data_IF_548986229444
#
_entry.id   IF_548986229444
#
_cell.length_a   1.000
_cell.length_b   1.000
_cell.length_c   1.000
_cell.angle_alpha   90.00
_cell.angle_beta   90.00
_cell.angle_gamma   90.00
#
_symmetry.space_group_name_H-M   'P 1'
#
loop_
_entity.id
_entity.type
_entity.pdbx_description
1 polymer ?
#
# COMPACT_ATOMS: atom_id res chain seq x y z
N UNK A 1 71.89 -18.62 -10.42
CA UNK A 1 70.12 -18.92 -10.52
C UNK A 1 69.77 -18.56 -8.83
N UNK A 2 69.11 -17.24 -8.70
CA UNK A 2 68.46 -17.05 -7.50
C UNK A 2 66.91 -17.17 -7.70
N UNK A 3 66.64 -18.50 -6.95
CA UNK A 3 65.35 -19.24 -7.17
C UNK A 3 64.28 -18.61 -6.61
N UNK A 4 63.81 -17.67 -7.37
CA UNK A 4 62.35 -17.45 -6.25
C UNK A 4 61.33 -17.69 -5.93
N UNK A 5 61.48 -18.27 -4.88
CA UNK A 5 60.14 -19.16 -4.14
C UNK A 5 58.64 -18.12 -4.56
N UNK A 6 58.08 -18.87 -5.30
CA UNK A 6 56.79 -18.29 -5.48
C UNK A 6 55.70 -18.16 -4.39
N UNK A 7 55.56 -17.42 -3.44
CA UNK A 7 54.83 -18.12 -2.13
C UNK A 7 53.42 -17.93 -2.98
N UNK A 8 52.93 -19.13 -2.63
CA UNK A 8 51.38 -19.45 -2.81
C UNK A 8 50.60 -19.68 -1.76
N UNK A 9 49.63 -19.07 -2.08
CA UNK A 9 48.68 -19.34 -0.17
C UNK A 9 48.55 -20.77 0.15
N UNK A 10 48.64 -20.95 1.05
CA UNK A 10 48.36 -22.56 1.97
C UNK A 10 47.08 -22.49 1.98
N UNK A 11 46.40 -23.76 1.95
CA UNK A 11 45.31 -24.64 2.33
C UNK A 11 44.80 -23.81 3.07
N UNK A 12 45.37 -23.95 4.15
CA UNK A 12 44.80 -22.97 5.65
C UNK A 12 44.46 -21.70 5.33
N UNK A 13 45.26 -20.65 5.05
CA UNK A 13 45.11 -19.32 4.57
C UNK A 13 43.93 -19.49 3.62
N UNK A 14 43.63 -20.17 2.17
CA UNK A 14 42.38 -20.18 1.68
C UNK A 14 41.08 -20.14 2.47
N UNK A 15 41.43 -21.27 3.65
CA UNK A 15 40.20 -21.99 4.49
C UNK A 15 39.62 -20.66 5.29
N UNK A 16 40.40 -20.18 6.08
CA UNK A 16 40.29 -19.19 6.70
C UNK A 16 39.77 -18.21 6.32
N UNK A 17 40.29 -17.58 4.99
CA UNK A 17 39.53 -16.82 4.19
C UNK A 17 38.10 -16.65 3.50
N UNK A 18 37.87 -17.70 3.02
CA UNK A 18 36.25 -18.31 3.11
C UNK A 18 35.52 -18.31 3.73
N UNK A 19 36.05 -18.88 5.37
CA UNK A 19 35.17 -18.63 6.48
C UNK A 19 35.72 -16.88 6.67
N UNK A 20 36.45 -16.31 7.24
CA UNK A 20 35.48 -14.97 7.13
C UNK A 20 34.45 -14.35 6.57
N UNK A 21 35.10 -14.83 4.60
CA UNK A 21 33.78 -14.29 3.96
C UNK A 21 32.21 -14.65 4.38
N UNK A 22 32.35 -16.06 4.18
CA UNK A 22 31.16 -16.96 4.65
C UNK A 22 30.28 -16.33 5.87
N UNK A 23 31.37 -15.79 6.99
CA UNK A 23 30.74 -15.41 8.62
C UNK A 23 29.95 -13.86 8.23
N UNK A 24 30.78 -13.02 7.73
CA UNK A 24 30.48 -12.02 7.12
C UNK A 24 29.74 -11.57 5.87
N UNK A 25 29.42 -12.36 5.10
CA UNK A 25 28.40 -12.50 4.10
C UNK A 25 26.96 -12.97 4.78
N UNK A 26 26.85 -13.84 5.41
CA UNK A 26 25.80 -14.81 6.39
C UNK A 26 24.92 -13.43 7.00
N UNK A 27 25.94 -12.57 7.78
CA UNK A 27 25.43 -11.62 8.97
C UNK A 27 25.30 -10.20 7.85
N UNK A 28 25.61 -9.81 6.34
CA UNK A 28 25.04 -8.99 5.98
C UNK A 28 24.10 -9.19 4.93
N UNK A 29 23.84 -10.56 3.99
CA UNK A 29 23.00 -10.55 3.15
C UNK A 29 21.59 -10.64 3.72
N UNK A 30 20.76 -11.13 4.50
CA UNK A 30 19.45 -10.54 5.29
C UNK A 30 19.34 -9.21 5.28
N UNK A 31 20.04 -8.34 6.18
CA UNK A 31 19.98 -7.28 6.26
C UNK A 31 19.69 -5.97 5.04
N UNK A 32 20.55 -7.00 3.61
CA UNK A 32 20.45 -6.03 2.51
C UNK A 32 19.39 -6.38 2.00
N UNK A 33 18.73 -7.69 1.80
CA UNK A 33 17.59 -8.00 1.50
C UNK A 33 16.51 -7.04 2.17
N UNK A 34 16.16 -7.81 3.46
CA UNK A 34 15.20 -7.14 4.09
C UNK A 34 14.77 -5.69 3.63
N UNK A 35 16.49 -4.81 3.72
CA UNK A 35 15.97 -3.68 3.00
C UNK A 35 15.58 -2.99 1.48
N UNK A 36 16.02 -4.25 0.30
CA UNK A 36 15.85 -3.64 -0.38
C UNK A 36 14.30 -3.86 -0.98
N UNK A 37 13.75 -5.46 -0.15
CA UNK A 37 12.81 -5.61 -0.48
C UNK A 37 11.32 -4.41 0.28
N UNK A 38 12.29 -4.01 1.49
CA UNK A 38 10.98 -3.12 2.15
C UNK A 38 11.28 -1.53 0.77
N UNK A 39 12.12 -1.36 0.72
CA UNK A 39 12.29 -0.18 -0.49
C UNK A 39 11.27 -0.16 -1.61
N UNK A 40 11.46 -1.83 -2.21
CA UNK A 40 10.86 -1.91 -3.58
C UNK A 40 9.28 -2.05 -3.09
N UNK A 41 8.74 -2.46 -1.64
CA UNK A 41 7.46 -1.99 -1.16
C UNK A 41 6.58 -0.81 -1.32
N UNK A 42 7.62 -0.08 -0.58
CA UNK A 42 7.63 1.51 0.07
C UNK A 42 7.17 2.19 -1.53
N UNK A 43 8.13 2.30 -2.78
CA UNK A 43 7.96 2.46 -3.80
C UNK A 43 6.75 2.18 -4.61
N UNK A 44 6.35 0.80 -4.62
CA UNK A 44 4.96 -0.21 -4.92
C UNK A 44 3.95 1.06 -4.03
N UNK A 45 4.16 1.46 -3.17
CA UNK A 45 2.62 2.15 -2.57
C UNK A 45 2.50 3.56 -2.96
N UNK A 46 3.86 4.07 -3.06
CA UNK A 46 3.94 5.32 -3.48
C UNK A 46 3.23 5.49 -5.39
N UNK A 47 3.61 4.31 -6.04
CA UNK A 47 3.31 4.79 -7.25
C UNK A 47 1.55 4.20 -7.20
N UNK A 48 1.23 2.78 -6.56
CA UNK A 48 -0.22 2.77 -6.81
C UNK A 48 -1.20 4.04 -6.34
N UNK A 49 -0.45 5.19 -5.41
CA UNK A 49 -0.82 6.25 -4.96
C UNK A 49 -1.20 6.90 -5.44
N UNK A 50 -0.04 7.42 -6.62
CA UNK A 50 0.03 8.25 -7.88
C UNK A 50 -0.75 7.54 -9.04
N UNK A 51 -0.84 6.76 -9.10
CA UNK A 51 -1.54 5.77 -10.10
C UNK A 51 -3.34 6.26 -10.26
N UNK A 52 -3.74 6.01 -8.39
CA UNK A 52 -4.87 6.37 -8.00
C UNK A 52 -5.31 7.74 -8.09
N UNK A 53 -4.40 8.55 -7.85
CA UNK A 53 -4.61 10.13 -7.84
C UNK A 53 -4.87 10.65 -9.43
N UNK A 54 -3.92 9.99 -10.23
CA UNK A 54 -4.59 10.08 -11.71
C UNK A 54 -5.98 9.66 -11.86
N UNK A 55 -6.03 8.63 -11.46
CA UNK A 55 -7.01 7.58 -12.05
C UNK A 55 -8.68 9.19 -11.40
N UNK A 56 -8.05 9.18 -9.78
CA UNK A 56 -9.48 9.94 -9.47
C UNK A 56 -9.92 11.18 -9.70
N UNK A 57 -8.67 11.44 -10.28
CA UNK A 57 -8.88 13.14 -11.00
C UNK A 57 -9.47 12.88 -12.33
N UNK A 58 -9.33 12.05 -13.20
CA UNK A 58 -9.73 11.61 -14.39
C UNK A 58 -11.30 11.34 -14.09
N UNK A 59 -11.64 10.51 -13.32
CA UNK A 59 -12.71 9.99 -13.01
C UNK A 59 -13.87 11.29 -12.83
N UNK A 60 -13.32 11.84 -12.02
CA UNK A 60 -13.86 13.87 -11.55
C UNK A 60 -13.82 14.41 -12.58
N UNK A 61 -13.33 14.53 -13.48
CA UNK A 61 -13.32 14.94 -14.82
C UNK A 61 -14.28 14.88 -15.71
N UNK A 62 -14.44 13.15 -15.82
CA UNK A 62 -15.31 12.66 -16.72
C UNK A 62 -16.62 12.93 -16.05
N UNK A 63 -16.99 12.33 -14.78
CA UNK A 63 -18.31 11.55 -14.28
C UNK A 63 -18.88 13.06 -13.69
N UNK A 64 -17.89 13.94 -12.87
CA UNK A 64 -18.20 15.11 -11.80
C UNK A 64 -17.64 14.12 -10.47
N UNK A 65 -18.04 14.55 -9.51
CA UNK A 65 -17.36 14.79 -7.67
C UNK A 65 -18.34 13.77 -7.36
N UNK A 66 -17.97 12.26 -7.02
CA UNK A 66 -18.53 11.05 -6.37
C UNK A 66 -19.60 10.97 -5.61
N UNK A 67 -20.09 12.75 -4.61
CA UNK A 67 -21.69 12.74 -3.69
C UNK A 67 -22.42 12.70 -5.01
N UNK A 68 -21.92 13.41 -6.02
CA UNK A 68 -23.04 13.86 -7.15
C UNK A 68 -24.03 12.32 -7.55
N UNK A 69 -22.92 11.32 -7.69
CA UNK A 69 -23.84 9.95 -7.99
C UNK A 69 -23.98 9.13 -7.16
N UNK A 70 -23.20 8.85 -6.08
CA UNK A 70 -23.35 7.99 -5.32
C UNK A 70 -24.61 8.39 -3.98
N UNK A 71 -25.11 9.98 -4.12
CA UNK A 71 -26.07 10.06 -3.38
C UNK A 71 -27.65 9.42 -4.02
N UNK A 72 -27.36 8.97 -5.31
CA UNK A 72 -28.59 8.61 -5.54
C UNK A 72 -29.10 7.00 -5.32
N UNK A 73 -27.71 6.48 -4.67
CA UNK A 73 -28.77 5.39 -3.96
C UNK A 73 -29.29 5.47 -2.16
N UNK A 74 -29.33 6.65 -1.94
CA UNK A 74 -29.78 7.07 -0.99
C UNK A 74 -28.63 6.34 0.77
N UNK A 75 -28.98 6.59 1.63
CA UNK A 75 -28.83 5.52 2.79
C UNK A 75 -29.43 4.49 3.06
N UNK A 76 -29.90 3.46 2.10
CA UNK A 76 -30.22 2.27 1.77
C UNK A 76 -28.80 1.04 1.64
N UNK A 77 -28.23 0.83 2.82
CA UNK A 77 -27.23 -0.29 2.69
C UNK A 77 -27.53 -1.63 1.83
N UNK A 78 -29.07 -2.16 1.49
CA UNK A 78 -28.91 -3.06 0.21
C UNK A 78 -28.36 -3.14 -0.76
N UNK A 79 -28.16 -1.39 -1.57
CA UNK A 79 -27.50 -1.23 -2.88
C UNK A 79 -25.99 -0.78 -2.57
N UNK A 80 -25.39 -1.09 -1.73
CA UNK A 80 -23.86 -1.40 -1.32
C UNK A 80 -23.22 -1.54 -2.39
N UNK A 81 -23.35 -2.42 -2.45
CA UNK A 81 -23.16 -3.16 -3.64
C UNK A 81 -23.27 -2.53 -5.04
N UNK A 82 -24.29 -2.36 -5.16
CA UNK A 82 -24.33 -1.61 -6.32
C UNK A 82 -23.43 -0.29 -6.55
N UNK A 83 -23.50 0.10 -5.63
CA UNK A 83 -22.63 1.74 -5.40
C UNK A 83 -21.30 1.55 -5.36
N UNK A 84 -21.04 0.18 -4.63
CA UNK A 84 -19.22 0.13 -4.99
C UNK A 84 -19.15 -0.42 -6.43
N UNK A 85 -19.66 -1.48 -6.75
CA UNK A 85 -20.17 -1.73 -8.54
C UNK A 85 -19.63 -0.51 -9.21
N UNK A 86 -20.79 1.06 -9.06
CA UNK A 86 -20.76 2.24 -9.94
C UNK A 86 -19.46 2.66 -9.70
N UNK A 87 -18.52 2.43 -8.55
CA UNK A 87 -17.62 3.60 -8.00
C UNK A 87 -16.46 3.06 -8.92
N UNK A 88 -16.16 1.34 -8.55
CA UNK A 88 -14.93 0.85 -9.00
C UNK A 88 -15.46 0.34 -11.14
N UNK A 89 -16.75 0.93 -11.35
CA UNK A 89 -15.97 1.12 -13.12
C UNK A 89 -15.92 2.39 -13.24
N UNK A 90 -16.56 3.13 -12.68
CA UNK A 90 -15.91 4.56 -13.08
C UNK A 90 -14.68 4.72 -12.62
N UNK A 91 -14.03 4.01 -12.13
CA UNK A 91 -12.44 4.49 -11.87
C UNK A 91 -11.43 3.47 -12.53
N UNK A 92 -12.25 2.51 -12.88
CA UNK A 92 -11.48 1.31 -13.69
C UNK A 92 -10.69 1.42 -14.91
N UNK A 93 -11.96 2.97 -15.52
CA UNK A 93 -11.64 3.59 -17.35
C UNK A 93 -10.56 4.36 -17.44
N UNK A 94 -9.99 4.64 -15.96
CA UNK A 94 -8.57 5.27 -16.05
C UNK A 94 -7.64 4.92 -15.20
N UNK A 95 -7.24 3.64 -15.51
CA UNK A 95 -6.82 3.01 -14.23
C UNK A 95 -6.12 1.60 -15.60
N UNK A 96 -4.76 1.23 -15.65
CA UNK A 96 -4.14 0.21 -16.76
C UNK A 96 -4.38 -1.08 -16.07
N UNK A 97 -5.84 -1.55 -16.01
CA UNK A 97 -6.54 -2.79 -15.70
C UNK A 97 -5.83 -3.93 -16.56
N UNK A 98 -5.18 -4.82 -16.19
CA UNK A 98 -5.10 -6.57 -17.16
C UNK A 98 -6.23 -7.39 -16.38
N UNK A 99 -6.88 -7.18 -15.57
CA UNK A 99 -7.94 -8.26 -15.26
C UNK A 99 -9.12 -7.48 -14.21
N UNK A 100 -9.75 -7.68 -14.10
CA UNK A 100 -11.45 -7.30 -13.09
C UNK A 100 -12.11 -8.52 -12.90
N UNK A 101 -11.83 -8.84 -11.82
CA UNK A 101 -12.35 -10.02 -10.97
C UNK A 101 -13.56 -9.61 -9.98
N UNK A 102 -14.49 -8.69 -10.74
CA UNK A 102 -15.36 -8.07 -10.31
C UNK A 102 -15.56 -8.54 -8.58
N UNK A 103 -16.80 -9.19 -8.09
CA UNK A 103 -16.70 -9.32 -6.86
C UNK A 103 -16.03 -10.85 -6.23
N UNK A 104 -15.11 -11.00 -6.49
CA UNK A 104 -14.26 -12.26 -6.59
C UNK A 104 -12.95 -11.94 -6.22
N UNK A 105 -12.28 -12.22 -5.34
CA UNK A 105 -11.02 -11.71 -4.66
C UNK A 105 -10.14 -12.05 -5.89
N UNK A 106 -10.83 -13.61 -6.38
CA UNK A 106 -9.80 -14.84 -7.20
C UNK A 106 -8.28 -13.81 -7.86
N UNK A 107 -7.55 -14.40 -7.83
CA UNK A 107 -6.04 -13.82 -8.58
C UNK A 107 -5.75 -12.12 -8.48
N UNK A 108 -7.00 -11.56 -8.07
CA UNK A 108 -6.75 -9.82 -8.04
C UNK A 108 -6.65 -9.74 -6.54
N UNK A 109 -6.82 -9.85 -5.47
CA UNK A 109 -6.37 -9.82 -3.96
C UNK A 109 -6.22 -11.47 -3.15
N UNK A 110 -5.59 -11.39 -2.10
CA UNK A 110 -5.29 -12.28 -1.57
C UNK A 110 -6.95 -12.70 -0.62
N UNK A 111 -7.45 -11.78 -0.09
CA UNK A 111 -8.49 -11.78 1.08
C UNK A 111 -9.55 -11.34 0.71
N UNK A 112 -11.01 -11.80 0.95
CA UNK A 112 -12.22 -11.52 0.54
C UNK A 112 -12.62 -10.14 1.41
N UNK A 113 -12.94 -8.83 0.91
CA UNK A 113 -13.53 -8.04 1.31
C UNK A 113 -15.45 -7.98 1.44
N UNK A 114 -16.04 -7.81 2.26
CA UNK A 114 -17.43 -7.77 2.44
C UNK A 114 -17.75 -6.39 1.03
N UNK A 115 -18.83 -6.93 0.27
CA UNK A 115 -19.33 -5.79 -0.31
C UNK A 115 -18.35 -5.29 -1.85
N UNK A 116 -17.18 -5.55 -1.67
CA UNK A 116 -16.38 -5.16 -2.40
C UNK A 116 -15.96 -5.77 -4.02
N UNK A 117 -15.11 -4.89 -4.99
CA UNK A 117 -14.86 -4.81 -6.42
C UNK A 117 -13.52 -5.46 -6.22
N UNK A 118 -12.94 -5.96 -7.14
CA UNK A 118 -11.64 -6.44 -7.42
C UNK A 118 -10.65 -6.10 -8.46
N UNK A 119 -9.81 -5.92 -8.66
CA UNK A 119 -8.92 -5.19 -10.55
C UNK A 119 -7.72 -5.87 -10.02
N UNK A 120 -6.73 -6.22 -11.27
CA UNK A 120 -5.62 -6.43 -10.81
C UNK A 120 -4.91 -5.66 -12.20
N UNK A 121 -4.11 -4.42 -11.98
CA UNK A 121 -3.55 -3.91 -12.66
C UNK A 121 -2.38 -4.39 -13.38
N UNK A 122 -2.20 -3.73 -15.14
CA UNK A 122 -0.67 -4.21 -15.74
C UNK A 122 0.11 -4.45 -14.62
N UNK A 123 0.47 -3.74 -13.78
CA UNK A 123 2.05 -3.69 -12.92
C UNK A 123 1.85 -5.24 -12.17
N UNK A 124 0.68 -5.79 -12.16
CA UNK A 124 0.62 -7.05 -10.79
C UNK A 124 -0.35 -6.30 -9.99
N UNK A 125 -0.31 -5.25 -9.37
CA UNK A 125 -0.93 -4.22 -8.37
C UNK A 125 -2.23 -4.82 -8.23
N UNK A 126 -2.39 -5.35 -7.23
CA UNK A 126 -3.98 -5.72 -6.81
C UNK A 126 -4.74 -4.79 -6.40
N UNK A 127 -5.61 -5.07 -6.32
CA UNK A 127 -7.17 -3.55 -5.67
C UNK A 127 -8.58 -4.28 -5.53
N UNK A 128 -8.56 -3.97 -4.32
CA UNK A 128 -10.15 -3.83 -3.84
C UNK A 128 -10.82 -2.91 -3.51
N UNK A 129 -11.88 -2.56 -3.95
CA UNK A 129 -12.50 -1.09 -3.74
C UNK A 129 -13.54 -1.50 -3.02
N UNK A 130 -14.03 -0.88 -1.87
CA UNK A 130 -14.84 -1.23 -1.03
C UNK A 130 -15.80 0.01 -0.06
N UNK A 131 -17.13 0.01 0.10
CA UNK A 131 -17.57 1.46 0.73
C UNK A 131 -17.82 0.95 1.87
N UNK A 132 -17.36 0.92 2.92
CA UNK A 132 -17.62 0.55 4.19
C UNK A 132 -18.93 1.70 5.28
N UNK A 133 -19.75 0.98 6.11
CA UNK A 133 -20.36 1.90 6.65
C UNK A 133 -21.67 2.29 5.95
N UNK A 134 -22.45 3.35 6.46
CA UNK A 134 -23.62 3.95 5.82
C UNK A 134 -23.56 4.54 4.66
N UNK A 135 -24.35 4.27 3.65
CA UNK A 135 -24.57 5.10 2.12
C UNK A 135 -24.51 6.67 2.76
N UNK A 136 -24.49 7.20 3.23
CA UNK A 136 -24.10 8.53 3.19
C UNK A 136 -23.23 9.65 3.07
N UNK A 137 -22.93 9.76 1.91
CA UNK A 137 -22.26 11.04 1.55
C UNK A 137 -22.17 12.08 0.96
N UNK A 138 -22.94 12.81 1.92
CA UNK A 138 -23.32 14.00 2.45
C UNK A 138 -21.78 14.95 2.74
N UNK A 139 -21.80 15.85 1.79
CA UNK A 139 -20.67 16.84 2.06
C UNK A 139 -20.81 18.25 2.70
N UNK A 140 -20.46 18.51 3.53
CA UNK A 140 -20.66 19.88 4.35
C UNK A 140 -19.97 21.13 3.64
N UNK A 141 -20.27 21.76 3.03
CA UNK A 141 -19.95 23.44 2.68
C UNK A 141 -18.59 24.35 3.54
N UNK A 142 -17.45 23.93 4.46
CA UNK A 142 -17.16 24.25 4.79
C UNK A 142 -15.81 23.76 3.52
N UNK A 143 -14.80 25.02 3.92
CA UNK A 143 -13.59 24.78 3.07
C UNK A 143 -12.75 23.24 2.72
N UNK A 144 -13.10 22.66 3.74
CA UNK A 144 -12.33 21.18 3.54
C UNK A 144 -13.52 20.47 3.71
N UNK A 145 -13.62 19.76 2.45
CA UNK A 145 -14.50 18.73 2.06
C UNK A 145 -14.50 17.51 3.08
N UNK A 146 -14.42 17.19 3.96
CA UNK A 146 -14.13 16.10 5.43
C UNK A 146 -15.26 15.28 5.51
N UNK A 147 -16.86 15.85 5.71
CA UNK A 147 -17.39 15.30 6.25
C UNK A 147 -18.98 15.06 5.93
N UNK A 148 -19.73 13.59 5.48
CA UNK A 148 -19.45 12.83 5.33
C UNK A 148 -18.84 13.02 3.78
N UNK A 149 -17.42 13.35 3.23
CA UNK A 149 -16.65 12.94 1.92
C UNK A 149 -15.90 11.88 1.77
N UNK A 150 -16.18 10.41 2.98
CA UNK A 150 -15.89 9.69 2.21
C UNK A 150 -16.47 8.83 1.61
N UNK A 151 -15.84 8.21 0.06
CA UNK A 151 -16.75 7.36 -0.80
C UNK A 151 -16.54 6.18 -0.78
N UNK A 152 -15.07 5.84 -0.50
CA UNK A 152 -15.09 3.95 0.14
C UNK A 152 -13.35 3.84 -0.08
N UNK A 153 -12.97 2.70 0.78
CA UNK A 153 -12.13 2.10 0.33
C UNK A 153 -11.18 1.35 -0.13
N UNK A 154 -10.10 1.78 -1.05
CA UNK A 154 -9.22 1.03 -1.77
C UNK A 154 -8.07 0.07 -1.09
N UNK A 155 -7.40 -1.14 -0.85
CA UNK A 155 -7.01 -2.03 -0.74
C UNK A 155 -5.73 -1.94 -1.51
N UNK A 156 -4.91 -1.80 -1.73
CA UNK A 156 -3.43 -2.08 -2.25
C UNK A 156 -2.89 -3.51 -2.20
N UNK A 157 -2.72 -4.04 -2.72
CA UNK A 157 -1.85 -5.29 -2.67
C UNK A 157 -0.30 -4.79 -3.75
N UNK A 158 0.72 -4.43 -3.27
CA UNK A 158 1.36 -3.50 -4.26
C UNK A 158 2.73 -4.49 -5.09
N UNK A 159 3.16 -5.43 -4.60
CA UNK A 159 3.71 -6.37 -4.86
C UNK A 159 2.97 -7.71 -5.59
N UNK A 160 1.61 -8.18 -5.66
CA UNK A 160 0.40 -8.76 -6.39
C UNK A 160 -0.24 -10.02 -5.06
N UNK A 161 -1.19 -10.22 -6.14
CA UNK A 161 -1.90 -11.52 -4.93
C UNK A 161 -0.83 -12.76 -4.56
N UNK A 162 -0.53 -12.70 -5.95
CA UNK A 162 0.70 -14.34 -6.16
C UNK A 162 2.06 -14.02 -5.47
N UNK A 163 2.26 -12.54 -4.95
CA UNK A 163 3.83 -12.38 -4.33
C UNK A 163 3.58 -12.41 -2.47
N UNK A 164 3.98 -13.69 -2.10
CA UNK A 164 3.52 -13.54 -0.45
C UNK A 164 4.93 -11.99 -0.20
N UNK A 165 4.29 -11.42 1.45
CA UNK A 165 3.93 -12.64 2.23
C UNK A 165 2.24 -12.33 2.41
N UNK A 166 1.36 -11.21 1.57
CA UNK A 166 0.23 -10.94 1.47
C UNK A 166 -0.59 -10.44 2.76
N UNK A 167 0.27 -9.56 3.42
CA UNK A 167 0.21 -8.79 5.22
C UNK A 167 -0.47 -7.55 4.89
N UNK A 168 -1.03 -7.17 5.34
CA UNK A 168 -1.81 -5.54 5.99
C UNK A 168 -0.54 -4.91 6.57
N UNK A 169 -0.67 -3.73 6.15
CA UNK A 169 0.91 -2.55 6.87
C UNK A 169 2.30 -3.42 6.37
N UNK A 170 2.25 -4.21 5.57
CA UNK A 170 3.53 -4.97 4.82
C UNK A 170 3.66 -4.57 3.37
N UNK A 171 2.73 -5.15 2.31
CA UNK A 171 3.05 -5.20 1.29
C UNK A 171 1.12 -4.81 0.79
N UNK A 172 0.19 -4.97 1.46
CA UNK A 172 -1.19 -5.16 1.42
C UNK A 172 -1.48 -3.27 2.06
N UNK A 173 -2.13 -2.34 1.59
CA UNK A 173 -1.97 -0.96 2.08
C UNK A 173 -3.81 -0.04 1.97
N UNK A 174 -4.17 0.62 2.55
CA UNK A 174 -5.31 1.34 2.63
C UNK A 174 -5.12 2.12 2.60
N UNK A 175 -6.33 2.80 1.63
CA UNK A 175 -6.39 4.48 0.70
C UNK A 175 -8.17 4.55 1.04
N UNK A 176 -8.40 5.56 2.00
CA UNK A 176 -9.56 6.37 1.89
C UNK A 176 -10.12 7.22 0.64
N UNK A 177 -11.10 6.83 0.02
CA UNK A 177 -11.54 7.76 -1.59
C UNK A 177 -12.23 8.95 -1.03
N UNK A 178 -12.02 9.75 -0.93
CA UNK A 178 -12.37 11.20 -0.01
C UNK A 178 -12.88 12.27 -1.55
N UNK A 179 -13.69 13.42 -0.97
CA UNK A 179 -13.97 14.42 -1.70
C UNK A 179 -12.59 15.72 -2.01
N UNK A 180 -11.78 15.33 -1.66
CA UNK A 180 -9.91 15.63 -1.44
C UNK A 180 -9.64 14.90 -1.87
N UNK A 181 -9.86 13.86 -2.79
CA UNK A 181 -8.79 12.88 -3.62
C UNK A 181 -8.94 11.42 -2.51
N UNK A 182 -7.58 10.65 -3.19
CA UNK A 182 -7.39 9.65 -2.21
C UNK A 182 -6.38 9.91 -1.10
N UNK A 183 -6.59 9.39 -0.18
CA UNK A 183 -5.85 9.87 1.38
C UNK A 183 -5.47 8.39 1.46
N UNK A 184 -4.06 8.57 2.01
CA UNK A 184 -3.66 7.25 2.45
C UNK A 184 -4.25 7.48 4.03
N UNK A 185 -4.46 6.15 4.95
CA UNK A 185 -4.68 5.74 5.84
C UNK A 185 -3.33 6.09 7.25
N UNK A 186 -4.11 6.53 8.05
CA UNK A 186 -3.24 7.11 8.91
C UNK A 186 -2.40 8.77 9.10
N UNK A 187 -3.29 9.28 7.71
CA UNK A 187 -2.92 10.68 7.87
C UNK A 187 -4.05 11.69 9.09
N UNK A 188 -3.44 12.62 9.95
CA UNK A 188 -4.62 13.26 10.50
C UNK A 188 -3.90 15.09 10.19
N UNK A 189 -4.47 15.57 9.88
CA UNK A 189 -4.61 17.05 9.86
C UNK A 189 -4.41 17.85 10.84
N UNK A 190 -4.91 17.32 12.23
CA UNK A 190 -4.30 17.99 13.46
C UNK A 190 -2.92 17.65 13.98
N UNK A 191 -2.79 16.51 13.73
CA UNK A 191 -1.80 15.47 14.44
C UNK A 191 -0.46 14.81 13.80
N UNK A 192 -0.34 15.00 11.91
CA UNK A 192 0.30 14.26 11.41
C UNK A 192 0.28 12.94 11.11
N UNK A 193 0.78 12.79 11.43
CA UNK A 193 0.73 10.42 11.12
C UNK A 193 0.40 10.12 12.45
N UNK A 194 -0.63 9.55 12.31
CA UNK A 194 -1.10 8.40 13.25
C UNK A 194 -0.45 6.79 13.07
N UNK A 195 0.29 6.01 13.77
CA UNK A 195 0.90 4.47 13.57
C UNK A 195 0.02 3.95 14.81
N UNK A 196 -0.69 2.66 14.30
CA UNK A 196 -1.31 1.91 14.68
C UNK A 196 -1.05 0.03 15.05
N UNK A 197 -0.95 0.16 15.96
CA UNK A 197 -0.40 -1.38 16.27
C UNK A 197 -1.38 -2.44 15.95
N UNK A 198 -2.40 -2.50 16.40
CA UNK A 198 -3.39 -3.42 16.41
C UNK A 198 -3.91 -3.46 14.76
N UNK A 199 -4.07 -2.38 13.88
CA UNK A 199 -4.54 -2.10 12.91
C UNK A 199 -3.00 -1.61 11.52
N UNK A 200 -2.44 -2.58 11.42
CA UNK A 200 -1.24 -1.98 10.55
C UNK A 200 -1.64 -1.68 8.91
N UNK A 201 -2.65 -1.93 8.63
CA UNK A 201 -3.68 -1.32 7.47
C UNK A 201 -3.30 0.60 7.47
N UNK A 202 -3.44 0.48 8.43
CA UNK A 202 -3.80 2.23 8.92
C UNK A 202 -2.73 2.72 9.05
N UNK A 203 -0.98 2.31 8.99
CA UNK A 203 0.24 2.68 8.65
C UNK A 203 0.64 3.51 7.28
N UNK A 204 -0.56 2.84 6.39
CA UNK A 204 -0.25 3.08 4.84
C UNK A 204 0.62 5.29 4.63
N UNK A 205 0.15 5.89 4.94
CA UNK A 205 0.57 7.08 5.07
C UNK A 205 1.88 7.34 5.76
N UNK A 206 2.34 6.48 6.98
CA UNK A 206 3.32 6.27 7.50
C UNK A 206 4.61 5.79 6.09
N UNK A 207 4.12 4.37 5.59
CA UNK A 207 4.83 3.83 4.80
C UNK A 207 5.16 4.86 3.31
N UNK A 208 4.21 5.64 3.34
CA UNK A 208 4.79 6.86 1.69
C UNK A 208 5.46 7.63 2.64
N UNK A 209 4.97 8.48 3.93
CA UNK A 209 5.75 9.48 4.25
C UNK A 209 7.09 9.52 4.91
N UNK A 210 7.29 8.37 5.95
CA UNK A 210 8.73 8.20 6.03
C UNK A 210 9.02 7.26 5.22
N UNK A 211 8.89 7.05 4.42
CA UNK A 211 9.63 5.79 3.34
C UNK A 211 10.34 4.12 3.87
N UNK A 212 9.66 3.90 4.73
CA UNK A 212 10.04 2.82 5.27
C UNK A 212 9.04 2.33 6.07
N UNK A 213 8.93 1.04 6.42
CA UNK A 213 8.03 0.22 7.11
C UNK A 213 8.28 -0.50 8.48
N UNK A 214 8.94 0.55 9.14
CA UNK A 214 9.66 0.55 10.45
C UNK A 214 8.90 -0.10 11.85
N UNK A 215 7.27 0.43 11.62
CA UNK A 215 6.44 0.16 12.62
C UNK A 215 6.11 -1.23 12.53
N UNK A 216 6.60 -2.01 11.84
CA UNK A 216 6.86 -3.32 11.74
C UNK A 216 7.74 -3.98 12.68
N UNK A 217 8.99 -2.96 12.90
CA UNK A 217 9.81 -3.60 13.86
C UNK A 217 9.93 -3.30 14.81
N UNK A 218 9.42 -1.90 15.24
CA UNK A 218 9.98 -1.37 16.62
C UNK A 218 8.79 -0.17 16.80
N UNK A 219 7.97 -0.30 16.72
CA UNK A 219 6.42 0.02 17.16
C UNK A 219 6.28 1.60 17.84
N UNK A 220 6.51 0.59 19.21
CA UNK A 220 6.24 1.69 20.25
C UNK A 220 7.73 2.66 20.73
N UNK A 221 8.42 2.79 19.89
CA UNK A 221 9.98 3.68 19.67
C UNK A 221 9.24 4.46 18.80
N UNK A 222 8.11 4.33 17.78
CA UNK A 222 8.25 5.67 16.69
C UNK A 222 7.29 6.42 17.00
N UNK A 223 7.36 7.69 16.67
CA UNK A 223 6.62 8.51 16.98
C UNK A 223 6.74 9.46 15.62
N UNK A 224 5.80 10.18 14.67
CA UNK A 224 5.84 11.00 13.73
C UNK A 224 6.91 12.55 14.17
N UNK A 225 6.65 13.05 15.35
CA UNK A 225 7.01 14.11 15.77
C UNK A 225 8.87 13.81 16.41
N UNK A 226 8.95 12.98 16.74
CA UNK A 226 10.74 12.46 17.19
C UNK A 226 11.45 11.47 17.07
N UNK A 227 10.55 10.34 16.26
CA UNK A 227 11.81 9.18 16.10
C UNK A 227 10.94 8.33 14.90
N UNK A 228 11.06 8.37 13.27
CA UNK A 228 10.55 8.00 12.39
C UNK A 228 11.44 6.61 11.74
N UNK A 229 12.80 6.10 12.19
CA UNK A 229 13.20 5.44 12.40
C UNK A 229 13.41 4.16 13.54
N UNK A 230 14.12 2.92 13.17
CA UNK A 230 14.12 2.15 14.71
C UNK A 230 15.66 2.68 14.64
N UNK A 231 16.55 2.84 14.28
CA UNK A 231 17.94 3.14 14.00
C UNK A 231 18.36 4.37 14.38
#
# INVERSE_FOLDING_TARGET
>A
MINRLKKAFTMAEVLMVLAVIGVVAAMTLPRLSDNVDEQALVAGVRKAYSDLQIAYEAMVTRYGEPDGWLSGFGKDSTKRKEATELLKNRLKESLDVDLDCEDSASNCMPTSITDAYYLKLKSGTGLAISIAGDLDFTCSDFQDKYYPCAFGNIYVDVNGPDKGPNQDGYDIFDFVLSANGVEPEGLSYASGIYIYDDIPNMNTAWAIKAGNLDYNKCFSDLSWANKRTCN
#
